data_IF_050614568991
#
_entry.id   IF_050614568991
#
_cell.length_a   1.000
_cell.length_b   1.000
_cell.length_c   1.000
_cell.angle_alpha   90.00
_cell.angle_beta   90.00
_cell.angle_gamma   90.00
#
_symmetry.space_group_name_H-M   'P 1'
#
loop_
_entity.id
_entity.type
_entity.pdbx_description
1 polymer ?
#
# COMPACT_ATOMS: atom_id res chain seq x y z
N UNK A 1 -44.16 43.22 -34.09
CA UNK A 1 -43.60 41.77 -33.61
C UNK A 1 -42.95 41.77 -33.32
N UNK A 2 -42.06 41.96 -31.83
CA UNK A 2 -40.92 42.13 -31.49
C UNK A 2 -40.24 40.50 -31.04
N UNK A 3 -38.96 40.42 -31.85
CA UNK A 3 -38.02 38.98 -31.35
C UNK A 3 -37.83 38.73 -30.07
N UNK A 4 -37.00 37.91 -29.70
CA UNK A 4 -36.21 38.38 -28.33
C UNK A 4 -34.99 38.30 -28.94
N UNK A 5 -33.68 38.85 -29.08
CA UNK A 5 -32.06 38.36 -29.00
C UNK A 5 -31.93 37.48 -27.87
N UNK A 6 -31.58 35.92 -28.36
CA UNK A 6 -31.26 34.75 -27.29
C UNK A 6 -29.70 35.70 -26.74
N UNK A 7 -29.08 35.72 -26.03
CA UNK A 7 -27.85 36.09 -25.43
C UNK A 7 -26.86 34.92 -25.23
N UNK A 8 -26.10 34.24 -26.21
CA UNK A 8 -25.46 33.18 -26.28
C UNK A 8 -24.63 33.31 -25.07
N UNK A 9 -24.81 32.90 -23.80
CA UNK A 9 -23.66 33.03 -22.83
C UNK A 9 -22.40 32.07 -23.23
N UNK A 10 -21.49 32.42 -23.36
CA UNK A 10 -19.89 31.66 -23.64
C UNK A 10 -19.67 31.38 -22.00
N UNK A 11 -19.93 29.93 -22.06
CA UNK A 11 -19.15 29.41 -20.97
C UNK A 11 -18.13 29.22 -21.62
N UNK A 12 -17.13 30.28 -20.76
CA UNK A 12 -15.77 30.07 -20.71
C UNK A 12 -16.01 28.43 -19.82
N UNK A 13 -14.40 27.89 -20.41
CA UNK A 13 -14.15 27.18 -20.02
C UNK A 13 -13.31 27.50 -18.02
N UNK A 14 -14.01 26.75 -17.45
CA UNK A 14 -13.61 26.76 -15.89
C UNK A 14 -12.42 26.28 -16.38
N UNK A 15 -10.99 26.48 -16.05
CA UNK A 15 -9.95 25.98 -16.49
C UNK A 15 -9.51 25.68 -14.89
N UNK A 16 -9.96 23.86 -14.58
CA UNK A 16 -9.45 23.55 -13.25
C UNK A 16 -8.04 23.80 -12.77
N UNK A 17 -7.77 24.74 -11.67
CA UNK A 17 -6.57 24.84 -10.74
C UNK A 17 -6.18 23.66 -10.93
N UNK A 18 -4.94 23.49 -11.52
CA UNK A 18 -4.04 22.09 -11.23
C UNK A 18 -3.93 22.11 -9.70
N UNK A 19 -3.76 21.14 -9.51
CA UNK A 19 -2.87 20.42 -8.42
C UNK A 19 -1.17 21.41 -7.85
N UNK A 20 -1.18 22.57 -7.48
CA UNK A 20 -0.15 22.82 -7.24
C UNK A 20 1.19 21.50 -6.77
N UNK A 21 2.13 21.60 -7.50
CA UNK A 21 3.38 21.17 -7.33
C UNK A 21 3.51 21.06 -6.03
N UNK A 22 3.27 22.45 -5.35
CA UNK A 22 3.89 22.92 -3.52
C UNK A 22 3.02 21.97 -2.76
N UNK A 23 2.41 20.56 -2.91
CA UNK A 23 1.76 19.83 -1.55
C UNK A 23 2.25 18.49 -1.88
N UNK A 24 3.50 18.74 -2.41
CA UNK A 24 4.79 16.97 -2.06
C UNK A 24 4.71 17.52 -0.48
N UNK A 25 4.38 16.46 0.38
CA UNK A 25 4.88 16.15 1.30
C UNK A 25 6.24 15.26 1.39
N UNK A 26 7.64 15.89 2.32
CA UNK A 26 8.63 15.65 2.46
C UNK A 26 9.38 15.53 3.59
N UNK A 27 9.44 13.97 4.21
CA UNK A 27 10.59 13.47 5.36
C UNK A 27 11.72 13.82 4.83
N UNK A 28 12.91 14.81 5.60
CA UNK A 28 14.24 14.56 5.95
C UNK A 28 15.14 13.82 6.62
N UNK A 29 13.96 13.12 7.36
CA UNK A 29 14.48 12.64 8.61
C UNK A 29 13.74 11.04 8.62
N UNK A 30 14.50 10.04 9.20
CA UNK A 30 13.94 8.49 8.90
C UNK A 30 12.23 8.92 10.19
N UNK A 31 11.33 7.51 9.92
CA UNK A 31 9.91 7.73 10.56
C UNK A 31 10.99 7.12 12.00
N UNK A 32 10.21 7.61 13.40
CA UNK A 32 10.44 6.90 14.88
C UNK A 32 9.97 5.42 14.49
N UNK A 33 8.80 4.84 13.78
CA UNK A 33 8.21 3.83 13.64
C UNK A 33 6.81 4.34 12.38
N UNK A 34 5.87 2.96 12.32
CA UNK A 34 4.92 3.12 11.26
C UNK A 34 4.06 4.13 11.66
N UNK A 35 3.78 4.39 12.69
CA UNK A 35 2.72 5.91 13.31
C UNK A 35 3.27 7.05 11.96
N UNK A 36 4.24 6.89 11.67
CA UNK A 36 5.22 8.20 10.68
C UNK A 36 5.15 7.53 9.53
N UNK A 37 3.85 7.23 8.73
CA UNK A 37 4.13 5.71 7.87
C UNK A 37 3.33 6.96 6.37
N UNK A 38 4.02 7.21 5.33
CA UNK A 38 3.40 7.87 4.02
C UNK A 38 2.27 6.60 3.29
N UNK A 39 1.13 6.99 3.54
CA UNK A 39 -0.08 6.33 2.99
C UNK A 39 0.55 6.41 1.24
N UNK A 40 0.37 5.17 0.42
CA UNK A 40 0.16 4.77 -1.16
C UNK A 40 -0.91 4.13 -1.22
N UNK A 41 -1.43 4.99 -2.13
CA UNK A 41 -2.97 3.86 -2.42
C UNK A 41 -2.96 3.77 -4.49
N UNK A 42 -3.45 2.71 -4.36
CA UNK A 42 -4.20 1.42 -5.41
C UNK A 42 -5.09 1.68 -5.78
N UNK A 43 -5.70 0.89 -6.67
CA UNK A 43 -6.84 0.85 -7.03
C UNK A 43 -7.58 -0.42 -6.60
N UNK A 44 -8.67 -0.82 -6.25
CA UNK A 44 -9.68 -1.65 -6.21
C UNK A 44 -9.60 -2.37 -4.88
N UNK A 45 -9.24 -0.88 -3.47
CA UNK A 45 -8.89 -1.14 -2.47
C UNK A 45 -7.53 -1.56 -1.90
N UNK A 46 -6.64 -1.77 -2.69
CA UNK A 46 -4.78 -1.81 -3.02
C UNK A 46 -4.56 -0.72 -2.12
N UNK A 47 -3.68 -1.10 -1.00
CA UNK A 47 -3.14 0.28 -0.31
C UNK A 47 -1.67 -0.18 0.08
N UNK A 48 -0.61 0.95 0.93
CA UNK A 48 0.54 0.11 1.72
C UNK A 48 0.78 1.47 2.57
N UNK A 49 1.11 1.05 3.68
CA UNK A 49 1.84 1.91 4.67
C UNK A 49 3.22 2.08 4.12
N UNK A 50 4.52 2.92 3.94
CA UNK A 50 5.56 3.34 3.31
C UNK A 50 6.31 4.41 4.02
N UNK A 51 7.51 3.37 4.99
CA UNK A 51 8.21 4.59 6.07
C UNK A 51 9.62 3.76 5.55
N UNK A 52 10.64 5.14 6.58
CA UNK A 52 12.01 4.57 6.37
C UNK A 52 12.68 5.01 7.85
N UNK A 53 12.87 3.51 8.32
CA UNK A 53 13.81 3.33 9.42
C UNK A 53 14.42 2.13 9.74
N UNK A 54 15.66 2.27 10.66
CA UNK A 54 16.46 1.42 10.47
C UNK A 54 17.26 1.00 9.76
N UNK A 55 17.61 2.14 8.81
CA UNK A 55 18.60 1.70 7.45
C UNK A 55 17.77 1.04 6.44
N UNK A 56 16.24 0.92 6.58
CA UNK A 56 15.73 -0.04 5.69
C UNK A 56 13.99 0.82 4.80
N UNK A 57 13.53 0.39 4.12
CA UNK A 57 12.13 1.09 3.92
C UNK A 57 11.43 -0.19 4.02
N UNK A 58 10.30 0.61 4.90
CA UNK A 58 9.39 -0.84 5.61
C UNK A 58 8.03 -0.34 4.94
N UNK A 59 7.57 -1.40 4.94
CA UNK A 59 5.61 -1.35 3.75
C UNK A 59 5.30 -2.57 4.79
N UNK A 60 3.59 -1.42 5.03
CA UNK A 60 2.50 -2.18 5.81
C UNK A 60 1.65 -2.76 4.23
N UNK A 61 1.30 -3.90 3.87
CA UNK A 61 0.56 -3.86 2.68
C UNK A 61 -0.40 -3.81 3.17
N UNK A 62 -1.64 -3.26 2.52
CA UNK A 62 -3.40 -3.60 2.92
C UNK A 62 -4.11 -3.88 1.48
N UNK A 63 -5.25 -4.28 2.16
CA UNK A 63 -6.20 -4.26 1.16
C UNK A 63 -7.46 -3.95 1.66
N UNK A 64 -8.39 -3.35 1.01
CA UNK A 64 -9.97 -2.83 1.86
C UNK A 64 -10.64 -4.07 2.40
N UNK A 65 -10.73 -4.99 1.47
CA UNK A 65 -11.25 -6.10 1.45
C UNK A 65 -10.27 -7.30 2.03
N UNK A 66 -9.48 -7.19 3.29
CA UNK A 66 -8.86 -8.21 4.03
C UNK A 66 -9.25 -8.59 5.08
N UNK A 67 -10.87 -8.54 5.11
CA UNK A 67 -11.42 -9.47 6.45
C UNK A 67 -11.59 -10.26 6.62
N UNK A 68 -10.79 -11.03 8.16
CA UNK A 68 -11.06 -12.50 8.64
C UNK A 68 -12.50 -12.60 8.69
N UNK A 69 -12.80 -13.71 8.93
CA UNK A 69 -13.77 -14.64 9.67
C UNK A 69 -14.49 -14.15 10.88
N UNK A 70 -13.93 -12.94 11.35
CA UNK A 70 -14.71 -12.48 12.50
C UNK A 70 -15.05 -10.92 12.26
N UNK A 71 -14.38 -10.36 10.97
CA UNK A 71 -15.10 -9.02 10.48
C UNK A 71 -13.73 -8.07 11.02
N UNK A 72 -12.86 -8.34 11.07
CA UNK A 72 -11.27 -7.60 11.37
C UNK A 72 -10.69 -7.18 9.69
N UNK A 73 -10.82 -5.86 9.93
CA UNK A 73 -9.73 -5.79 8.45
C UNK A 73 -7.83 -5.59 8.91
N UNK A 74 -7.72 -6.68 8.23
CA UNK A 74 -6.08 -6.80 8.48
C UNK A 74 -5.43 -6.65 7.75
N UNK A 75 -3.74 -6.39 7.88
CA UNK A 75 -2.73 -5.81 7.15
C UNK A 75 -2.49 -7.50 6.06
N UNK A 76 -1.95 -6.88 4.96
CA UNK A 76 -1.47 -8.70 4.43
C UNK A 76 0.14 -8.99 4.56
N UNK A 77 0.54 -8.19 5.61
CA UNK A 77 2.34 -8.69 5.83
C UNK A 77 3.01 -7.38 5.98
N UNK A 78 3.79 -7.63 6.32
CA UNK A 78 4.93 -6.41 6.16
C UNK A 78 5.92 -7.03 5.33
N UNK A 79 6.48 -5.96 4.70
CA UNK A 79 7.81 -6.08 3.69
C UNK A 79 9.09 -5.09 4.33
N UNK A 80 10.43 -5.56 4.27
CA UNK A 80 11.39 -4.24 4.56
C UNK A 80 12.56 -5.08 3.61
N UNK A 81 12.85 -4.05 3.06
CA UNK A 81 13.77 -3.84 1.94
C UNK A 81 15.20 -2.72 2.71
N UNK A 82 16.10 -3.67 2.42
CA UNK A 82 17.95 -3.11 2.98
C UNK A 82 18.30 -2.83 1.44
N UNK A 83 19.11 -1.70 1.67
CA UNK A 83 19.99 -1.47 0.41
C UNK A 83 21.45 -2.07 1.56
N UNK A 84 21.95 -3.50 0.95
CA UNK A 84 23.27 -3.80 2.13
C UNK A 84 24.48 -2.87 1.79
N UNK A 85 24.49 -1.66 1.09
CA UNK A 85 25.67 -0.82 1.19
C UNK A 85 25.70 0.13 1.76
N UNK A 86 24.33 0.78 1.78
CA UNK A 86 24.07 2.16 2.79
C UNK A 86 23.12 1.95 3.82
N UNK A 87 22.80 2.29 4.94
CA UNK A 87 21.75 2.80 5.83
C UNK A 87 20.81 3.90 5.41
N UNK A 88 19.89 3.56 5.11
CA UNK A 88 18.84 4.69 4.50
C UNK A 88 18.79 5.69 6.25
N UNK A 89 18.19 7.05 6.00
CA UNK A 89 18.26 8.11 7.20
C UNK A 89 19.35 8.79 7.69
N UNK A 90 20.38 8.71 6.61
CA UNK A 90 21.56 9.35 7.09
C UNK A 90 21.57 10.88 6.33
N UNK A 91 22.51 11.97 6.34
CA UNK A 91 22.51 13.06 5.97
C UNK A 91 22.20 13.19 4.27
N UNK A 92 21.29 14.02 3.72
CA UNK A 92 20.97 13.75 2.47
C UNK A 92 19.79 12.47 2.14
N UNK A 93 19.22 12.09 3.21
CA UNK A 93 17.65 11.33 2.85
C UNK A 93 16.68 12.75 2.93
N UNK A 94 15.84 11.84 2.19
CA UNK A 94 14.61 12.05 2.07
C UNK A 94 13.32 11.58 1.39
N UNK A 95 12.26 11.11 2.12
CA UNK A 95 11.55 10.78 1.52
C UNK A 95 10.00 11.87 1.01
N UNK A 96 9.80 11.62 -0.28
CA UNK A 96 8.46 12.15 -0.41
C UNK A 96 7.40 11.86 -1.48
N UNK A 97 6.28 11.90 -0.76
CA UNK A 97 4.61 12.09 -1.35
C UNK A 97 4.53 12.87 -2.41
N UNK A 98 4.20 12.85 -3.61
CA UNK A 98 3.68 13.20 -4.35
C UNK A 98 2.09 12.71 -4.64
N UNK A 99 1.20 13.58 -4.68
CA UNK A 99 -0.31 13.32 -4.33
C UNK A 99 -0.58 13.44 -5.80
N UNK A 100 0.12 14.49 -6.77
CA UNK A 100 -0.30 14.47 -8.09
C UNK A 100 0.15 13.42 -8.72
N UNK A 101 0.89 12.15 -8.40
CA UNK A 101 1.21 11.63 -9.17
C UNK A 101 1.00 9.56 -8.37
N UNK A 102 0.80 9.83 -7.71
CA UNK A 102 0.43 8.88 -6.14
C UNK A 102 1.86 8.23 -6.03
N UNK A 103 2.98 8.85 -5.92
CA UNK A 103 4.17 8.36 -5.92
C UNK A 103 5.10 8.48 -4.48
N UNK A 104 5.23 7.53 -4.13
CA UNK A 104 6.80 7.68 -3.07
C UNK A 104 7.72 7.65 -3.76
N UNK A 105 8.65 9.09 -3.70
CA UNK A 105 10.15 8.47 -3.66
C UNK A 105 11.22 8.61 -2.37
N UNK A 106 11.81 7.82 -2.77
CA UNK A 106 13.44 8.06 -1.26
C UNK A 106 14.54 8.28 -2.35
N UNK A 107 15.35 8.82 -1.19
CA UNK A 107 16.42 9.04 -2.02
C UNK A 107 17.63 9.32 -0.67
N UNK A 108 19.05 8.86 -0.94
CA UNK A 108 19.75 9.09 -0.42
C UNK A 108 20.92 8.89 -1.27
N UNK A 109 22.07 9.84 -1.26
CA UNK A 109 23.04 9.86 -2.16
C UNK A 109 23.26 9.82 -3.39
N UNK A 110 23.55 8.53 -3.85
CA UNK A 110 23.47 7.95 -5.20
C UNK A 110 21.82 7.04 -5.20
N UNK A 111 21.51 6.65 -4.11
CA UNK A 111 20.10 5.73 -4.35
C UNK A 111 19.30 6.06 -4.38
N UNK A 112 18.35 5.98 -5.41
CA UNK A 112 17.01 6.37 -5.42
C UNK A 112 15.69 5.66 -5.32
N UNK A 113 14.82 5.45 -5.46
CA UNK A 113 13.86 4.35 -5.31
C UNK A 113 12.30 5.13 -5.21
N UNK A 114 11.43 4.57 -6.10
CA UNK A 114 10.25 4.95 -6.30
C UNK A 114 9.12 3.93 -5.82
N UNK A 115 8.22 4.35 -4.85
CA UNK A 115 7.13 3.27 -5.23
C UNK A 115 5.65 3.97 -5.62
N UNK A 116 5.35 3.03 -6.47
CA UNK A 116 3.89 3.44 -7.08
C UNK A 116 3.10 2.28 -7.59
N UNK A 117 1.36 2.47 -7.44
CA UNK A 117 0.51 1.55 -7.81
C UNK A 117 0.35 1.22 -9.31
N UNK A 118 0.43 0.27 -9.96
CA UNK A 118 -0.19 -0.20 -11.24
C UNK A 118 -1.77 -0.95 -10.93
N UNK A 119 -3.04 -0.19 -10.83
CA UNK A 119 -3.91 -0.84 -10.00
C UNK A 119 -3.95 -1.43 -8.82
N UNK A 120 -3.89 -2.78 -8.55
CA UNK A 120 -3.65 -3.18 -7.43
C UNK A 120 -2.39 -3.94 -6.86
N UNK A 121 -1.42 -3.95 -8.34
CA UNK A 121 0.21 -3.76 -7.85
C UNK A 121 1.70 -2.63 -7.85
N UNK A 122 1.57 -3.07 -5.93
CA UNK A 122 2.54 -2.24 -5.84
C UNK A 122 4.03 -2.55 -6.88
N UNK A 123 4.44 -1.25 -7.41
CA UNK A 123 5.63 -1.79 -7.65
C UNK A 123 6.46 -0.14 -7.10
N UNK A 124 7.74 -1.23 -6.83
CA UNK A 124 9.47 -0.68 -6.50
C UNK A 124 10.21 -0.85 -7.37
N UNK A 125 10.28 0.46 -7.79
CA UNK A 125 12.02 0.67 -8.65
C UNK A 125 12.74 1.26 -7.25
N UNK A 126 14.32 0.93 -8.14
CA UNK A 126 15.56 1.63 -7.07
C UNK A 126 16.51 1.79 -8.35
N UNK A 127 17.02 2.65 -8.48
CA UNK A 127 18.30 2.93 -9.22
C UNK A 127 19.26 3.63 -8.07
N UNK A 128 20.10 3.17 -8.46
CA UNK A 128 22.08 3.08 -7.67
C UNK A 128 22.87 3.51 -8.40
N UNK A 129 24.17 4.51 -7.97
CA UNK A 129 25.23 4.73 -8.61
C UNK A 129 26.36 3.78 -8.81
N UNK A 130 26.21 2.39 -7.38
CA UNK A 130 26.96 1.28 -8.22
C UNK A 130 26.28 0.52 -8.12
N UNK A 131 26.71 -0.87 -8.07
CA UNK A 131 26.05 -2.14 -8.26
C UNK A 131 26.26 -2.74 -6.73
N UNK A 132 24.78 -3.39 -5.68
CA UNK A 132 24.47 -3.52 -4.53
C UNK A 132 23.17 -4.63 -4.85
N UNK A 133 22.93 -5.45 -3.62
CA UNK A 133 22.40 -5.88 -3.74
C UNK A 133 21.34 -5.45 -2.62
N UNK A 134 19.99 -5.36 -2.48
CA UNK A 134 19.00 -5.65 -1.76
C UNK A 134 18.88 -6.83 -0.68
N UNK A 135 18.56 -6.93 0.47
CA UNK A 135 18.01 -7.38 1.42
C UNK A 135 16.46 -7.03 1.28
N UNK A 136 15.23 -8.84 1.17
CA UNK A 136 14.19 -8.06 0.97
C UNK A 136 13.70 -9.03 2.10
N UNK A 137 13.07 -9.18 2.85
CA UNK A 137 12.24 -9.38 3.48
C UNK A 137 10.70 -9.31 4.01
N UNK A 138 9.69 -10.70 3.81
CA UNK A 138 8.82 -10.65 4.57
C UNK A 138 8.29 -10.99 5.60
N UNK A 139 7.39 -10.44 6.65
CA UNK A 139 6.99 -10.79 7.82
C UNK A 139 5.52 -10.95 8.33
N UNK A 140 5.50 -11.69 9.32
CA UNK A 140 3.71 -11.59 9.07
C UNK A 140 3.53 -11.94 10.53
N UNK A 141 3.26 -11.91 11.71
CA UNK A 141 2.57 -11.94 12.81
C UNK A 141 1.92 -13.09 13.11
N UNK A 142 1.05 -13.20 11.97
CA UNK A 142 0.06 -14.51 11.79
C UNK A 142 1.04 -15.72 11.15
N UNK A 143 1.96 -16.05 11.67
CA UNK A 143 2.75 -17.64 11.32
C UNK A 143 2.01 -18.61 11.91
N UNK A 144 1.42 -18.64 12.25
CA UNK A 144 0.38 -19.94 13.15
C UNK A 144 -1.15 -19.16 13.42
N UNK A 145 -1.57 -19.71 13.71
CA UNK A 145 -3.21 -19.51 14.24
C UNK A 145 -2.63 -19.42 16.09
N UNK A 146 -3.06 -18.57 16.69
CA UNK A 146 -3.42 -17.94 17.45
C UNK A 146 -4.23 -17.92 18.18
N UNK A 147 -5.11 -18.55 19.63
CA UNK A 147 -5.61 -18.78 20.76
C UNK A 147 -5.62 -17.54 21.29
N UNK A 148 -6.74 -17.08 22.26
CA UNK A 148 -6.64 -16.47 23.55
C UNK A 148 -5.87 -15.29 23.48
N UNK A 149 -6.05 -14.16 21.68
CA UNK A 149 -5.43 -13.28 21.86
C UNK A 149 -6.49 -12.23 22.42
N UNK A 150 -6.03 -11.34 23.24
CA UNK A 150 -7.04 -10.01 24.07
C UNK A 150 -7.50 -9.31 22.55
N UNK A 151 -8.73 -9.33 22.11
CA UNK A 151 -9.18 -8.01 20.93
C UNK A 151 -9.87 -6.99 21.14
N UNK A 152 -9.94 -6.77 22.99
CA UNK A 152 -10.69 -5.27 22.85
C UNK A 152 -10.40 -4.97 24.42
N UNK A 153 -10.81 -3.82 24.89
CA UNK A 153 -10.52 -3.68 25.90
C UNK A 153 -11.68 -3.74 27.54
N UNK A 154 -12.50 -4.52 26.95
CA UNK A 154 -13.58 -5.46 27.67
C UNK A 154 -12.52 -6.79 28.14
N UNK A 155 -11.81 -7.07 27.41
CA UNK A 155 -11.17 -8.53 27.96
C UNK A 155 -11.59 -9.78 27.07
N UNK A 156 -12.16 -9.43 26.09
CA UNK A 156 -12.62 -10.28 25.18
C UNK A 156 -11.80 -10.66 24.74
N UNK A 157 -11.41 -12.22 24.13
CA UNK A 157 -10.30 -13.04 23.69
C UNK A 157 -10.81 -13.24 22.53
N UNK A 158 -9.88 -13.87 21.55
CA UNK A 158 -10.02 -14.72 20.03
C UNK A 158 -8.96 -15.17 19.48
N UNK A 159 -9.61 -15.97 18.44
CA UNK A 159 -8.58 -16.66 17.88
C UNK A 159 -8.15 -15.99 16.30
N UNK A 160 -6.68 -15.75 15.78
CA UNK A 160 -6.19 -15.26 15.10
C UNK A 160 -5.58 -16.10 13.88
N UNK A 161 -6.24 -16.43 12.73
CA UNK A 161 -6.12 -17.62 11.91
C UNK A 161 -4.72 -17.23 11.23
N UNK A 162 -3.77 -18.30 11.45
CA UNK A 162 -2.36 -18.35 10.39
C UNK A 162 -2.61 -18.02 9.10
N UNK A 163 -1.29 -17.54 8.63
CA UNK A 163 -1.37 -17.17 7.01
C UNK A 163 -0.77 -18.22 6.52
N UNK A 164 -1.08 -18.03 5.45
CA UNK A 164 -0.07 -19.14 4.56
C UNK A 164 1.01 -18.71 3.70
N UNK A 165 2.56 -19.16 4.03
CA UNK A 165 3.54 -18.49 3.41
C UNK A 165 4.69 -19.50 2.71
N UNK A 166 4.72 -18.99 1.15
CA UNK A 166 5.67 -19.93 0.45
C UNK A 166 6.98 -19.22 -0.16
N UNK A 167 7.84 -19.05 0.08
CA UNK A 167 9.00 -18.51 -0.45
C UNK A 167 9.66 -19.45 -1.20
N UNK A 168 10.37 -18.39 -1.99
CA UNK A 168 11.25 -19.25 -3.21
C UNK A 168 12.26 -17.92 -3.56
N UNK A 169 13.52 -18.36 -4.63
CA UNK A 169 14.01 -17.39 -4.97
C UNK A 169 13.73 -16.19 -5.88
N UNK A 170 12.63 -16.94 -6.49
CA UNK A 170 11.61 -15.87 -7.52
C UNK A 170 10.96 -14.76 -6.68
N UNK A 171 10.69 -14.91 -5.54
CA UNK A 171 9.91 -14.16 -4.18
C UNK A 171 8.69 -14.83 -3.34
N UNK A 172 7.67 -14.42 -2.81
CA UNK A 172 7.27 -14.43 -1.74
C UNK A 172 5.71 -14.67 -2.30
N UNK A 173 4.35 -15.77 -1.93
CA UNK A 173 3.47 -16.01 -2.03
C UNK A 173 2.89 -16.23 -0.57
N UNK A 174 1.92 -14.93 -0.34
CA UNK A 174 1.32 -15.06 1.34
C UNK A 174 -0.51 -14.70 0.86
N UNK A 175 -0.77 -15.81 1.58
CA UNK A 175 -2.62 -15.35 1.77
C UNK A 175 -2.71 -16.24 3.09
N UNK A 176 -4.20 -15.18 3.07
CA UNK A 176 -5.63 -15.67 4.13
C UNK A 176 -6.24 -16.60 3.56
N UNK A 177 -7.27 -17.38 3.94
CA UNK A 177 -8.46 -17.74 3.61
C UNK A 177 -9.07 -18.21 4.90
N UNK A 178 -10.27 -17.25 5.01
CA UNK A 178 -11.70 -17.76 6.03
C UNK A 178 -11.77 -18.83 5.29
N UNK A 179 -13.02 -19.49 6.70
CA UNK A 179 -13.71 -20.50 6.73
C UNK A 179 -14.99 -20.85 5.32
N UNK A 180 -15.36 -22.10 5.35
CA UNK A 180 -16.28 -21.95 4.08
C UNK A 180 -17.56 -21.31 4.36
N UNK A 181 -18.00 -21.11 5.54
CA UNK A 181 -19.27 -20.73 6.82
C UNK A 181 -19.14 -19.53 7.27
N UNK A 182 -19.91 -18.62 7.17
CA UNK A 182 -20.17 -17.42 7.93
C UNK A 182 -19.61 -17.79 9.45
N UNK A 183 -19.35 -16.88 10.53
CA UNK A 183 -19.35 -16.83 12.03
C UNK A 183 -20.73 -16.39 12.11
N UNK A 184 -21.52 -17.27 12.73
CA UNK A 184 -22.99 -17.41 13.39
C UNK A 184 -23.40 -15.78 13.05
N UNK A 185 -23.76 -14.82 11.96
CA UNK A 185 -24.27 -13.75 11.60
C UNK A 185 -25.28 -13.51 12.19
N UNK A 186 -26.23 -14.95 12.45
CA UNK A 186 -27.79 -15.42 12.50
C UNK A 186 -27.80 -14.52 13.73
N UNK A 187 -27.06 -15.29 14.92
CA UNK A 187 -27.27 -15.00 16.35
C UNK A 187 -26.69 -13.45 16.66
N UNK A 188 -25.39 -13.31 15.65
CA UNK A 188 -25.02 -11.46 16.07
C UNK A 188 -26.25 -10.56 15.64
N UNK A 189 -26.94 -11.03 14.54
CA UNK A 189 -28.19 -10.02 13.78
C UNK A 189 -29.47 -9.67 15.02
N UNK A 190 -30.01 -11.30 15.30
CA UNK A 190 -30.83 -11.31 16.77
C UNK A 190 -30.67 -10.67 18.14
N UNK A 191 -29.10 -11.03 18.41
CA UNK A 191 -29.05 -10.31 19.20
C UNK A 191 -28.89 -8.41 18.92
N UNK A 192 -28.76 -8.15 18.38
CA UNK A 192 -28.58 -6.72 17.87
C UNK A 192 -30.46 -6.10 17.37
N UNK A 193 -31.27 -7.09 16.95
CA UNK A 193 -32.69 -7.04 16.71
C UNK A 193 -32.38 -6.47 15.51
N UNK A 194 -31.78 -7.00 14.33
CA UNK A 194 -31.63 -7.13 13.02
C UNK A 194 -32.41 -8.06 12.33
N UNK A 195 -32.56 -8.14 11.13
CA UNK A 195 -33.11 -9.15 10.36
C UNK A 195 -31.79 -9.69 9.42
N UNK A 196 -31.67 -11.10 9.84
CA UNK A 196 -30.00 -11.80 9.02
C UNK A 196 -30.60 -11.51 7.35
N UNK A 197 -31.30 -11.11 6.97
CA UNK A 197 -31.60 -11.54 5.42
C UNK A 197 -31.02 -9.58 4.64
N UNK A 198 -31.14 -8.94 5.93
CA UNK A 198 -29.90 -7.52 5.71
C UNK A 198 -28.49 -7.72 5.83
N UNK A 199 -28.38 -8.62 6.42
CA UNK A 199 -26.35 -8.62 6.62
C UNK A 199 -25.71 -9.90 5.69
N UNK A 200 -25.21 -9.49 4.72
CA UNK A 200 -24.99 -10.35 3.90
C UNK A 200 -23.35 -10.67 4.32
N UNK A 201 -23.17 -11.80 3.79
CA UNK A 201 -21.94 -12.82 4.12
C UNK A 201 -20.91 -12.23 3.45
N UNK A 202 -19.92 -11.39 4.06
CA UNK A 202 -18.86 -10.33 2.94
C UNK A 202 -17.39 -11.49 3.61
N UNK A 203 -17.69 -12.44 4.79
CA UNK A 203 -16.28 -13.18 5.25
C UNK A 203 -15.90 -14.51 4.84
N UNK A 204 -17.39 -15.35 4.38
CA UNK A 204 -17.24 -16.55 4.30
C UNK A 204 -15.98 -16.54 2.67
N UNK A 205 -14.97 -18.35 2.43
CA UNK A 205 -14.28 -18.10 1.53
C UNK A 205 -14.14 -16.85 1.05
N UNK A 206 -13.55 -16.24 2.05
CA UNK A 206 -12.63 -14.64 1.76
C UNK A 206 -11.48 -15.03 1.77
N UNK A 207 -10.49 -15.14 0.23
CA UNK A 207 -9.09 -15.07 0.59
C UNK A 207 -8.15 -13.41 0.20
N UNK A 208 -7.81 -13.61 0.99
CA UNK A 208 -6.74 -12.07 1.00
C UNK A 208 -5.11 -12.41 1.06
N UNK A 209 -4.48 -11.51 0.51
CA UNK A 209 -2.95 -11.72 0.95
C UNK A 209 -2.22 -11.10 -0.53
N UNK A 210 -0.69 -11.36 -0.49
CA UNK A 210 -0.14 -10.66 -1.55
C UNK A 210 0.66 -11.75 -2.63
N UNK A 211 1.59 -11.56 -3.45
CA UNK A 211 2.44 -11.98 -4.26
C UNK A 211 3.42 -11.02 -4.69
N UNK A 212 4.66 -11.35 -4.03
CA UNK A 212 5.58 -10.68 -4.53
C UNK A 212 6.82 -11.59 -5.86
N UNK A 213 7.11 -10.61 -6.31
CA UNK A 213 8.20 -11.33 -7.49
C UNK A 213 8.97 -10.03 -7.29
N UNK A 214 10.13 -10.54 -7.81
CA UNK A 214 11.63 -10.09 -7.85
C UNK A 214 12.18 -10.02 -8.98
N UNK A 215 12.75 -9.33 -9.73
CA UNK A 215 13.36 -9.20 -10.74
C UNK A 215 15.16 -9.75 -11.19
N UNK A 216 14.94 -10.79 -11.74
CA UNK A 216 15.91 -11.73 -11.46
C UNK A 216 16.46 -12.41 -10.35
N UNK A 217 15.27 -12.60 -9.63
CA UNK A 217 15.69 -13.48 -8.71
C UNK A 217 16.13 -13.24 -7.15
N UNK A 218 16.44 -14.09 -6.28
CA UNK A 218 17.08 -13.81 -4.66
C UNK A 218 18.02 -14.47 -4.83
N UNK A 219 19.33 -14.72 -4.34
CA UNK A 219 20.39 -15.44 -4.03
C UNK A 219 20.03 -16.69 -3.06
N UNK A 220 19.97 -17.76 -3.71
CA UNK A 220 19.20 -18.95 -2.85
C UNK A 220 17.87 -18.57 -2.39
N UNK A 221 17.54 -19.59 -1.44
CA UNK A 221 16.39 -19.69 -0.35
C UNK A 221 15.68 -18.85 0.75
N UNK A 222 14.81 -18.28 0.38
CA UNK A 222 14.81 -17.35 1.62
C UNK A 222 14.54 -17.89 3.17
N UNK A 223 16.08 -17.22 3.82
CA UNK A 223 15.40 -18.10 5.23
C UNK A 223 14.57 -17.58 6.11
N UNK A 224 14.07 -18.22 6.71
CA UNK A 224 12.82 -18.12 8.00
C UNK A 224 13.93 -17.96 9.24
N UNK A 225 13.19 -16.88 9.99
CA UNK A 225 13.69 -16.24 11.10
C UNK A 225 12.57 -15.82 12.38
N UNK A 226 12.90 -16.00 13.51
CA UNK A 226 11.73 -15.55 14.29
C UNK A 226 12.44 -13.81 14.39
N UNK A 227 11.05 -12.93 14.38
CA UNK A 227 11.37 -11.74 14.45
C UNK A 227 10.56 -10.71 15.61
N UNK A 228 11.06 -10.34 16.23
CA UNK A 228 10.42 -8.67 16.66
C UNK A 228 10.60 -7.45 15.66
N UNK A 229 9.76 -6.96 15.75
CA UNK A 229 9.28 -6.32 13.98
C UNK A 229 8.09 -4.82 15.17
N UNK A 230 8.45 -3.41 15.35
CA UNK A 230 8.13 -2.49 15.93
C UNK A 230 7.02 -3.37 17.47
N UNK A 231 5.82 -3.79 17.34
CA UNK A 231 5.54 -3.99 18.46
C UNK A 231 4.85 -5.33 19.06
N UNK A 232 5.25 -5.85 17.36
CA UNK A 232 4.86 -7.45 17.47
C UNK A 232 5.68 -8.81 17.12
N UNK A 233 5.86 -9.81 17.67
CA UNK A 233 6.31 -10.74 17.24
C UNK A 233 5.74 -11.93 16.34
N UNK A 234 6.77 -12.56 15.41
CA UNK A 234 5.83 -13.53 14.30
C UNK A 234 7.58 -14.17 13.58
N UNK A 235 7.27 -14.18 12.32
CA UNK A 235 8.31 -14.88 11.31
C UNK A 235 8.62 -13.92 10.13
N UNK A 236 9.80 -13.90 10.13
CA UNK A 236 10.43 -13.20 8.42
C UNK A 236 10.42 -14.19 7.58
N UNK A 237 10.74 -14.26 6.46
CA UNK A 237 11.73 -14.82 5.70
C UNK A 237 12.36 -13.52 4.48
N UNK A 238 13.42 -13.99 4.68
CA UNK A 238 14.73 -13.12 4.29
C UNK A 238 15.42 -13.82 3.43
N UNK A 239 15.61 -12.95 1.91
CA UNK A 239 16.93 -13.10 0.98
C UNK A 239 16.76 -11.55 0.57
N UNK A 240 17.97 -12.10 0.03
CA UNK A 240 18.88 -11.27 -0.89
C UNK A 240 18.89 -11.23 -2.74
N UNK A 241 18.83 -10.13 -2.91
CA UNK A 241 18.57 -10.17 -4.67
C UNK A 241 20.13 -10.26 -5.11
N UNK A 242 20.41 -10.49 -6.61
CA UNK A 242 21.32 -10.28 -6.87
C UNK A 242 22.34 -8.84 -6.97
N UNK A 243 23.62 -8.68 -6.91
CA UNK A 243 24.33 -7.38 -6.88
C UNK A 243 23.30 -6.73 -8.44
N UNK A 244 23.27 -5.48 -8.26
CA UNK A 244 22.90 -4.45 -9.66
C UNK A 244 22.55 -3.20 -9.30
N UNK A 245 22.59 -2.37 -10.21
CA UNK A 245 22.30 -0.58 -10.05
C UNK A 245 21.03 -0.30 -9.98
N UNK A 246 20.60 -1.41 -10.79
CA UNK A 246 18.69 -1.27 -10.90
C UNK A 246 18.05 -2.53 -10.36
N UNK A 247 16.79 -2.32 -9.65
CA UNK A 247 15.87 -3.52 -9.03
C UNK A 247 14.92 -2.96 -9.32
N UNK A 248 13.74 -4.02 -10.02
CA UNK A 248 12.09 -4.26 -9.70
C UNK A 248 11.76 -5.28 -8.94
N UNK A 249 10.72 -5.07 -8.05
CA UNK A 249 10.27 -5.67 -6.91
C UNK A 249 8.72 -5.13 -7.42
N UNK A 250 7.89 -6.18 -7.28
CA UNK A 250 6.55 -6.14 -7.59
C UNK A 250 5.24 -6.76 -6.10
N UNK A 251 4.49 -6.66 -5.74
CA UNK A 251 3.56 -6.67 -4.87
C UNK A 251 2.50 -6.74 -5.36
N UNK A 252 1.72 -8.02 -5.96
CA UNK A 252 0.30 -7.89 -6.24
C UNK A 252 -0.71 -7.88 -5.26
N UNK A 253 -1.44 -7.14 -4.74
CA UNK A 253 -2.64 -7.40 -3.53
C UNK A 253 -3.64 -7.89 -3.77
N UNK A 254 -4.36 -8.75 -2.91
CA UNK A 254 -5.62 -9.09 -3.80
C UNK A 254 -6.12 -9.77 -2.52
N UNK A 255 -8.12 -8.93 -2.59
CA UNK A 255 -8.50 -9.63 -1.21
C UNK A 255 -9.97 -10.52 -2.00
N UNK A 256 -10.76 -11.22 -1.93
CA UNK A 256 -12.01 -11.94 -2.39
C UNK A 256 -12.71 -12.82 -1.96
N UNK A 257 -13.71 -12.98 -2.04
CA UNK A 257 -14.63 -14.16 -1.95
C UNK A 257 -13.99 -15.23 -3.28
N UNK A 258 -13.76 -16.32 -2.61
CA UNK A 258 -13.15 -17.34 -3.65
C UNK A 258 -12.48 -17.15 -4.38
N UNK A 259 -11.37 -16.11 -4.24
CA UNK A 259 -10.15 -15.84 -4.87
C UNK A 259 -9.11 -17.18 -5.05
N UNK A 260 -8.70 -17.07 -6.34
CA UNK A 260 -7.34 -17.87 -6.29
C UNK A 260 -5.91 -17.96 -6.52
N UNK A 261 -5.42 -17.45 -5.32
CA UNK A 261 -4.15 -17.13 -4.86
C UNK A 261 -2.87 -17.52 -5.76
N UNK A 262 -3.26 -18.69 -6.43
CA UNK A 262 -1.97 -19.56 -7.28
C UNK A 262 -1.65 -18.51 -8.61
N UNK A 263 -3.32 -17.52 -8.86
CA UNK A 263 -2.59 -16.99 -9.90
C UNK A 263 -1.83 -15.57 -9.97
N UNK A 264 -2.04 -15.28 -8.50
CA UNK A 264 -0.85 -13.76 -8.14
C UNK A 264 0.45 -13.62 -8.28
N UNK A 265 1.19 -15.38 -8.39
CA UNK A 265 2.15 -14.76 -8.78
C UNK A 265 2.62 -14.60 -10.21
N UNK A 266 1.57 -15.28 -11.04
CA UNK A 266 2.04 -14.25 -12.74
C UNK A 266 1.73 -12.69 -12.67
N UNK A 267 0.28 -12.77 -11.96
CA UNK A 267 0.42 -10.99 -11.92
C UNK A 267 1.46 -10.15 -11.53
N UNK A 268 1.86 -10.65 -10.39
CA UNK A 268 2.76 -9.73 -10.00
C UNK A 268 3.96 -9.88 -10.55
N UNK A 269 4.73 -11.17 -11.08
CA UNK A 269 5.75 -11.11 -12.52
C UNK A 269 5.26 -10.44 -13.93
N UNK A 270 4.30 -10.42 -14.16
CA UNK A 270 4.08 -9.45 -15.33
C UNK A 270 3.97 -8.66 -15.29
N UNK A 271 4.01 -7.78 -14.21
CA UNK A 271 4.61 -6.28 -13.78
C UNK A 271 6.25 -5.95 -13.71
N UNK A 272 6.95 -7.26 -13.98
CA UNK A 272 7.98 -6.75 -14.02
C UNK A 272 8.85 -6.41 -15.76
N UNK A 273 8.15 -6.54 -16.37
CA UNK A 273 8.50 -6.15 -17.67
C UNK A 273 8.14 -4.92 -17.84
N UNK A 274 9.62 -4.07 -18.34
CA UNK A 274 9.34 -2.47 -18.70
C UNK A 274 8.10 -2.27 -19.43
N UNK A 275 8.32 -2.61 -20.41
CA UNK A 275 6.66 -2.28 -21.24
C UNK A 275 5.11 -2.50 -20.60
N UNK A 276 4.63 -3.14 -19.65
CA UNK A 276 4.21 -3.22 -19.07
C UNK A 276 3.94 -2.16 -17.86
N UNK A 277 4.89 -1.98 -17.17
CA UNK A 277 5.28 -0.68 -16.39
C UNK A 277 5.18 0.09 -16.72
N UNK A 278 5.39 0.87 -18.17
CA UNK A 278 5.85 2.08 -18.99
C UNK A 278 4.15 2.57 -19.58
N UNK A 279 3.02 1.15 -19.74
CA UNK A 279 1.67 1.36 -20.37
C UNK A 279 1.16 1.98 -18.70
N UNK A 280 1.08 0.91 -17.59
CA UNK A 280 0.64 1.05 -16.61
C UNK A 280 0.96 2.53 -15.69
N UNK A 281 1.72 3.22 -16.01
CA UNK A 281 2.52 4.52 -15.26
C UNK A 281 2.05 5.58 -16.08
N UNK A 282 1.57 5.67 -17.63
CA UNK A 282 0.94 6.47 -18.21
C UNK A 282 -0.33 6.77 -17.82
N UNK A 283 -1.30 5.10 -17.88
CA UNK A 283 -2.49 4.74 -17.37
C UNK A 283 -2.73 5.68 -15.99
N UNK A 284 -1.81 5.22 -15.04
CA UNK A 284 -1.95 6.00 -13.72
C UNK A 284 -1.76 6.98 -13.19
N UNK A 285 -1.15 8.12 -13.89
CA UNK A 285 -0.94 9.20 -14.07
C UNK A 285 -1.87 10.12 -15.02
N UNK A 286 -2.88 9.45 -15.67
CA UNK A 286 -4.29 9.74 -16.32
C UNK A 286 -5.08 9.92 -15.45
N UNK A 287 -5.38 8.44 -14.96
CA UNK A 287 -5.89 8.61 -13.88
C UNK A 287 -6.06 9.55 -12.27
N UNK A 288 -4.38 9.65 -12.11
CA UNK A 288 -4.14 10.94 -11.14
C UNK A 288 -4.79 12.49 -11.47
N UNK A 289 -3.90 12.28 -12.76
CA UNK A 289 -5.05 13.93 -13.52
C UNK A 289 -6.48 14.22 -13.06
N UNK A 290 -7.35 13.02 -13.89
CA UNK A 290 -8.43 12.88 -14.10
C UNK A 290 -9.47 13.25 -12.48
N UNK A 291 -8.51 12.33 -11.71
CA UNK A 291 -9.19 12.09 -9.74
C UNK A 291 -8.57 14.03 -9.26
N UNK A 292 -7.43 14.68 -9.54
CA UNK A 292 -7.41 15.86 -9.36
C UNK A 292 -8.03 16.61 -9.74
N UNK A 293 -8.32 16.63 -11.08
CA UNK A 293 -9.55 17.57 -11.95
C UNK A 293 -10.81 17.50 -11.20
N UNK A 294 -11.24 16.63 -10.74
CA UNK A 294 -12.21 16.75 -9.98
C UNK A 294 -12.51 17.32 -8.39
N UNK A 295 -10.98 18.13 -8.08
CA UNK A 295 -11.15 18.80 -7.11
C UNK A 295 -10.69 20.68 -7.39
N UNK A 296 -11.36 21.04 -6.70
CA UNK A 296 -11.23 22.96 -6.41
C UNK A 296 -11.09 23.08 -5.19
N UNK A 297 -10.82 22.44 -4.28
CA UNK A 297 -9.94 22.92 -2.94
C UNK A 297 -8.69 22.97 -2.74
N UNK A 298 -7.96 24.43 -3.21
CA UNK A 298 -7.20 25.00 -2.86
C UNK A 298 -7.03 25.71 -1.78
N UNK A 299 -6.05 25.75 -0.88
CA UNK A 299 -6.01 26.77 0.12
C UNK A 299 -4.98 26.83 0.41
N UNK A 300 -4.55 28.57 0.75
CA UNK A 300 -3.02 29.00 0.22
C UNK A 300 -2.12 28.26 -0.17
N UNK A 301 -1.73 28.32 -1.39
CA UNK A 301 -0.61 27.34 -1.59
C UNK A 301 0.43 27.72 -1.55
N UNK A 302 1.38 27.08 -1.44
CA UNK A 302 2.61 27.72 -0.68
C UNK A 302 3.54 28.05 0.71
N UNK A 303 2.13 27.88 1.43
CA UNK A 303 2.43 28.21 2.84
C UNK A 303 2.72 26.92 3.62
N UNK A 304 3.27 27.39 4.58
CA UNK A 304 3.85 26.29 5.40
C UNK A 304 2.69 26.16 7.04
N UNK A 305 3.75 25.14 7.55
CA UNK A 305 2.74 24.91 8.70
C UNK A 305 2.25 26.11 9.59
N UNK A 306 3.24 27.04 9.59
CA UNK A 306 2.99 28.50 10.49
C UNK A 306 1.63 28.67 9.96
N UNK A 307 1.06 28.49 8.92
CA UNK A 307 -0.04 29.51 8.84
C UNK A 307 -1.20 27.84 8.77
N UNK A 308 -2.07 28.60 9.64
CA UNK A 308 -3.18 27.36 9.78
C UNK A 308 -4.17 26.83 8.42
N UNK A 309 -4.13 27.96 7.82
CA UNK A 309 -4.84 28.22 6.30
C UNK A 309 -4.01 26.89 5.74
N UNK A 310 -2.64 27.39 5.77
CA UNK A 310 -1.92 26.68 4.94
C UNK A 310 -1.55 25.08 4.92
N UNK A 311 -1.71 24.58 6.54
CA UNK A 311 -1.22 23.23 7.10
C UNK A 311 -3.06 22.43 6.63
N UNK A 312 -4.30 23.56 6.79
CA UNK A 312 -5.31 22.90 6.10
C UNK A 312 -5.47 22.65 5.17
N UNK A 313 -4.50 23.40 4.51
CA UNK A 313 -4.12 23.26 2.68
C UNK A 313 -3.86 22.40 2.32
N UNK A 314 -2.62 21.69 3.11
CA UNK A 314 -1.34 20.45 3.16
C UNK A 314 -2.24 19.58 3.58
N UNK A 315 -3.19 19.18 4.58
CA UNK A 315 -3.45 17.82 5.02
C UNK A 315 -4.71 17.46 3.91
N UNK A 316 -5.87 18.86 3.49
CA UNK A 316 -7.13 18.04 2.72
C UNK A 316 -6.38 17.37 1.02
N UNK A 317 -5.42 17.52 0.71
CA UNK A 317 -4.75 16.92 -0.52
C UNK A 317 -4.19 15.03 0.59
N UNK A 318 -3.74 14.97 1.22
CA UNK A 318 -3.14 13.65 1.91
C UNK A 318 -4.42 12.65 2.04
N UNK A 319 -5.22 13.37 2.59
CA UNK A 319 -6.45 12.61 2.93
C UNK A 319 -7.45 12.26 1.92
N UNK A 320 -7.07 13.45 0.62
CA UNK A 320 -7.85 13.02 -0.51
C UNK A 320 -7.29 11.55 -0.99
N UNK A 321 -6.11 11.90 -1.81
CA UNK A 321 -5.31 10.79 -1.97
C UNK A 321 -5.66 9.83 -1.62
N UNK A 322 -5.38 9.52 0.03
CA UNK A 322 -6.01 8.02 0.74
C UNK A 322 -7.08 7.78 0.38
N UNK A 323 -8.16 8.36 -0.41
CA UNK A 323 -9.43 7.72 -0.41
C UNK A 323 -9.51 7.72 -2.07
N UNK A 324 -8.58 7.59 -2.81
CA UNK A 324 -8.45 6.92 -4.21
C UNK A 324 -7.90 5.99 -4.45
N UNK A 325 -7.32 5.15 -3.13
CA UNK A 325 -7.81 3.63 -3.24
C UNK A 325 -8.60 3.07 -2.77
N UNK A 326 -10.02 3.85 -3.49
CA UNK A 326 -11.72 2.97 -3.70
C UNK A 326 -11.46 1.86 -5.42
#
# INVERSE_FOLDING_TARGET
MKLPLFALLALGSLHANSMPGDYQITWSTPSQDSLDSMPLSGRFGAGANVWVQDGSIWLYLAHNGAYDSNGRLLKLGAVRITPKHLSLGSDGFSQSLDPSTGTITITQGGFKSSLWFAGETLVFESNDSQDAPLELAFGTWREKTKDGIRNDMMGSKTTFHGDQVQASPSGFLVFHRNADYPLDLAGKASGQGNDQANLPDVTARRVFGSAIAVDGGMTGQPAESEVRWQFWNGKAWTGTTQSKKSHVITMRLAAAVDADPTKWPAEATAMLAPEKRVAAKKDELKRWDEFWNRSHIVINPGKDSSDPAGEVGRNYPLFRARLAAT
#
